data_IF_065683753732
#
_entry.id   IF_065683753732
#
_cell.length_a   1.000
_cell.length_b   1.000
_cell.length_c   1.000
_cell.angle_alpha   90.00
_cell.angle_beta   90.00
_cell.angle_gamma   90.00
#
_symmetry.space_group_name_H-M   'P 1'
#
loop_
_entity.id
_entity.type
_entity.pdbx_description
1 polymer ?
#
# COMPACT_ATOMS: atom_id res chain seq x y z
N UNK A 1 -12.54 31.86 -38.57
CA UNK A 1 -11.69 31.60 -37.41
C UNK A 1 -12.46 30.54 -36.57
N UNK A 2 -12.29 29.26 -36.69
CA UNK A 2 -12.44 28.56 -35.27
C UNK A 2 -12.35 28.88 -34.07
N UNK A 3 -13.48 29.45 -33.35
CA UNK A 3 -13.97 30.10 -32.06
C UNK A 3 -13.69 28.49 -31.01
N UNK A 4 -13.01 28.19 -30.33
CA UNK A 4 -12.44 26.90 -29.35
C UNK A 4 -13.64 27.59 -28.00
N UNK A 5 -14.77 28.19 -28.51
CA UNK A 5 -15.15 28.49 -26.92
C UNK A 5 -16.75 27.50 -27.17
N UNK A 6 -16.32 25.97 -26.03
CA UNK A 6 -17.25 25.69 -25.98
C UNK A 6 -16.66 23.81 -25.75
N UNK A 7 -15.37 23.89 -25.56
CA UNK A 7 -14.97 22.12 -25.56
C UNK A 7 -14.68 22.21 -24.09
N UNK A 8 -15.79 21.83 -23.51
CA UNK A 8 -15.61 21.38 -21.48
C UNK A 8 -14.61 20.10 -21.86
N UNK A 9 -13.43 20.56 -20.83
CA UNK A 9 -12.43 19.60 -20.62
C UNK A 9 -12.40 19.45 -19.40
N UNK A 10 -12.62 17.65 -19.63
CA UNK A 10 -13.31 16.59 -18.34
C UNK A 10 -11.79 16.46 -17.81
N UNK A 11 -11.47 17.48 -17.01
CA UNK A 11 -9.92 17.47 -16.11
C UNK A 11 -10.02 16.62 -14.95
N UNK A 12 -11.56 17.00 -14.85
CA UNK A 12 -11.55 16.46 -12.91
C UNK A 12 -12.36 14.96 -13.51
N UNK A 13 -12.60 14.44 -14.44
CA UNK A 13 -12.57 13.08 -14.82
C UNK A 13 -10.88 12.47 -15.02
N UNK A 14 -9.93 12.82 -15.24
CA UNK A 14 -8.51 12.42 -15.41
C UNK A 14 -7.35 12.42 -14.46
N UNK A 15 -8.13 13.46 -13.58
CA UNK A 15 -7.60 13.88 -12.34
C UNK A 15 -7.93 12.74 -10.99
N UNK A 16 -8.94 12.28 -11.25
CA UNK A 16 -9.74 11.29 -10.57
C UNK A 16 -9.00 10.08 -10.78
N UNK A 17 -9.07 9.53 -12.07
CA UNK A 17 -8.53 8.82 -12.74
C UNK A 17 -6.96 8.34 -12.43
N UNK A 18 -6.32 9.20 -12.12
CA UNK A 18 -4.69 9.86 -12.15
C UNK A 18 -4.33 9.43 -10.37
N UNK A 19 -5.26 10.00 -9.76
CA UNK A 19 -5.52 9.63 -7.95
C UNK A 19 -5.74 8.20 -7.92
N UNK A 20 -6.77 7.58 -8.49
CA UNK A 20 -7.08 5.57 -8.57
C UNK A 20 -5.86 5.24 -8.91
N UNK A 21 -5.16 5.74 -10.06
CA UNK A 21 -3.85 4.45 -10.42
C UNK A 21 -3.14 5.01 -9.45
N UNK A 22 -2.53 6.52 -8.88
CA UNK A 22 -1.57 6.12 -7.46
C UNK A 22 -1.87 5.79 -6.40
N UNK A 23 -3.07 6.10 -5.83
CA UNK A 23 -3.45 4.68 -5.11
C UNK A 23 -2.96 3.44 -4.85
N UNK A 24 -3.70 2.75 -6.02
CA UNK A 24 -3.32 1.20 -6.11
C UNK A 24 -1.76 1.21 -6.66
N UNK A 25 -1.37 2.02 -7.00
CA UNK A 25 0.25 1.91 -7.33
C UNK A 25 0.79 2.04 -5.95
N UNK A 26 0.30 2.68 -4.92
CA UNK A 26 0.73 3.14 -3.23
C UNK A 26 0.36 1.84 -2.75
N UNK A 27 -0.61 1.00 -2.89
CA UNK A 27 -1.15 -0.19 -1.95
C UNK A 27 0.09 -0.60 -2.59
N UNK A 28 0.18 -1.22 -3.63
CA UNK A 28 1.11 -2.23 -4.59
C UNK A 28 2.66 -2.09 -3.83
N UNK A 29 2.84 -0.69 -3.86
CA UNK A 29 4.19 -0.95 -3.29
C UNK A 29 4.47 -1.06 -1.77
N UNK A 30 3.61 -0.74 -1.23
CA UNK A 30 3.59 -1.11 0.46
C UNK A 30 3.37 -2.93 0.55
N UNK A 31 2.52 -3.39 -0.06
CA UNK A 31 2.58 -4.82 -0.47
C UNK A 31 3.99 -5.34 -1.03
N UNK A 32 4.40 -4.95 -1.76
CA UNK A 32 5.96 -5.14 -2.08
C UNK A 32 6.85 -5.04 -0.98
N UNK A 33 6.62 -3.89 0.26
CA UNK A 33 7.78 -3.83 0.98
C UNK A 33 8.51 -2.67 0.84
N UNK A 34 8.42 -2.10 -0.38
CA UNK A 34 9.31 -1.17 -1.15
C UNK A 34 9.26 0.57 -0.16
N UNK A 35 7.81 0.40 0.29
CA UNK A 35 7.14 1.73 1.41
C UNK A 35 6.90 0.52 2.68
N UNK A 36 7.04 1.79 3.83
CA UNK A 36 6.21 1.00 5.05
C UNK A 36 5.61 1.93 5.77
N UNK A 37 4.33 2.14 4.85
CA UNK A 37 3.10 3.55 5.87
C UNK A 37 2.62 2.74 6.84
N UNK A 38 1.63 1.39 6.29
CA UNK A 38 1.33 0.64 7.27
C UNK A 38 1.75 -0.32 7.68
N UNK A 39 2.05 -0.53 9.30
CA UNK A 39 2.56 -1.73 9.99
C UNK A 39 1.74 -2.93 9.65
N UNK A 40 2.42 -3.76 9.35
CA UNK A 40 1.80 -5.14 9.13
C UNK A 40 0.71 -5.59 7.91
N UNK A 41 1.06 -4.44 7.15
CA UNK A 41 0.14 -4.58 5.74
C UNK A 41 0.71 -5.48 4.45
N UNK A 42 -0.61 -6.20 3.85
CA UNK A 42 0.45 -7.77 3.22
C UNK A 42 0.84 -8.61 3.65
N UNK A 43 1.33 -8.42 5.25
CA UNK A 43 2.34 -9.35 5.77
C UNK A 43 0.97 -10.44 5.95
N UNK A 44 1.01 -11.96 6.08
CA UNK A 44 0.08 -12.69 7.09
C UNK A 44 0.88 -12.56 8.26
N UNK A 45 0.15 -12.43 9.09
CA UNK A 45 0.67 -11.60 10.54
C UNK A 45 0.98 -13.48 11.13
N UNK A 46 2.78 -13.89 10.13
CA UNK A 46 3.44 -14.57 11.56
C UNK A 46 3.25 -14.28 12.95
N UNK A 47 2.44 -15.22 12.92
CA UNK A 47 2.26 -15.76 14.67
C UNK A 47 3.78 -15.85 15.12
N UNK A 48 4.01 -15.07 15.56
CA UNK A 48 5.32 -15.58 15.71
C UNK A 48 5.35 -16.63 17.16
N UNK A 49 5.39 -17.99 16.72
CA UNK A 49 5.29 -19.19 17.29
C UNK A 49 6.53 -19.61 16.87
N UNK A 50 7.30 -18.77 17.36
CA UNK A 50 8.80 -19.29 17.66
C UNK A 50 9.16 -18.19 18.83
N UNK A 51 8.83 -18.60 20.45
CA UNK A 51 10.40 -18.52 21.49
C UNK A 51 9.63 -19.44 22.82
N UNK A 52 9.39 -20.61 21.64
CA UNK A 52 9.03 -21.99 22.80
C UNK A 52 9.91 -22.88 22.94
N UNK A 53 11.60 -21.76 22.99
CA UNK A 53 12.45 -22.99 23.33
C UNK A 53 13.75 -22.68 24.05
N UNK A 54 13.35 -21.82 25.48
CA UNK A 54 13.99 -22.02 26.59
C UNK A 54 14.55 -23.17 26.74
N UNK A 55 15.33 -23.64 26.94
CA UNK A 55 15.78 -25.07 27.52
C UNK A 55 15.40 -24.10 29.47
N UNK A 56 14.19 -24.50 30.12
CA UNK A 56 14.81 -24.60 31.54
C UNK A 56 15.95 -25.05 32.42
N UNK A 57 16.82 -24.09 32.28
CA UNK A 57 17.78 -24.74 33.30
C UNK A 57 17.72 -25.31 34.44
N UNK A 58 17.19 -26.38 34.76
CA UNK A 58 17.10 -27.51 35.71
C UNK A 58 18.17 -27.12 36.71
N UNK A 59 19.21 -26.26 37.40
CA UNK A 59 19.85 -25.90 38.45
C UNK A 59 19.49 -27.46 39.63
N UNK A 60 20.30 -28.42 39.35
CA UNK A 60 20.35 -29.73 40.18
C UNK A 60 21.35 -28.67 41.69
#
# INVERSE_FOLDING_TARGET
MPRLIGKKNNSALYAGFAFLIALVGAIALEYFGVINYIPNFGKETKANNTSTNQPVQIKK
#
